data_IF_823116808768
#
_entry.id   IF_823116808768
#
_cell.length_a   1.000
_cell.length_b   1.000
_cell.length_c   1.000
_cell.angle_alpha   90.00
_cell.angle_beta   90.00
_cell.angle_gamma   90.00
#
_symmetry.space_group_name_H-M   'P 1'
#
loop_
_entity.id
_entity.type
_entity.pdbx_description
1 polymer ?
#
# COMPACT_ATOMS: atom_id res chain seq x y z
N UNK A 1 4.10 3.63 -24.63
CA UNK A 1 4.24 4.42 -23.42
C UNK A 1 5.96 3.68 -23.16
N UNK A 2 6.97 4.64 -23.08
CA UNK A 2 8.02 4.31 -22.90
C UNK A 2 8.09 3.50 -21.68
N UNK A 3 9.15 2.47 -21.48
CA UNK A 3 9.53 1.73 -20.20
C UNK A 3 10.63 2.99 -19.69
N UNK A 4 10.29 3.24 -18.60
CA UNK A 4 11.29 3.99 -17.77
C UNK A 4 12.26 3.03 -16.85
N UNK A 5 13.52 3.06 -17.64
CA UNK A 5 14.46 2.07 -16.73
C UNK A 5 14.78 2.38 -15.72
N UNK A 6 14.62 3.96 -14.93
CA UNK A 6 14.94 4.01 -13.54
C UNK A 6 13.63 3.88 -12.63
N UNK A 7 12.68 3.63 -13.53
CA UNK A 7 11.58 3.47 -12.59
C UNK A 7 11.25 2.33 -12.01
N UNK A 8 11.65 1.16 -13.23
CA UNK A 8 11.59 -0.27 -13.05
C UNK A 8 12.84 -0.59 -11.82
N UNK A 9 14.08 -0.09 -12.14
CA UNK A 9 14.80 0.13 -11.18
C UNK A 9 14.49 0.67 -9.70
N UNK A 10 13.91 1.59 -9.49
CA UNK A 10 13.35 2.11 -8.39
C UNK A 10 12.42 1.18 -7.46
N UNK A 11 11.27 0.69 -8.41
CA UNK A 11 10.50 -0.61 -8.12
C UNK A 11 11.30 -1.79 -7.77
N UNK A 12 12.37 -2.30 -8.37
CA UNK A 12 13.28 -4.09 -7.76
C UNK A 12 13.55 -3.01 -6.33
N UNK A 13 14.63 -2.60 -6.46
CA UNK A 13 15.00 -1.81 -5.08
C UNK A 13 14.00 -1.66 -3.43
N UNK A 14 12.84 -0.99 -4.42
CA UNK A 14 11.80 -1.24 -3.15
C UNK A 14 11.39 -2.69 -2.78
N UNK A 15 11.52 -4.08 -3.45
CA UNK A 15 11.34 -4.77 -3.13
C UNK A 15 12.34 -5.87 -2.36
N UNK A 16 13.95 -5.30 -3.09
CA UNK A 16 14.87 -5.33 -2.08
C UNK A 16 15.05 -5.45 -0.52
N UNK A 17 14.76 -3.79 -0.39
CA UNK A 17 14.32 -3.41 0.60
C UNK A 17 13.44 -4.20 1.48
N UNK A 18 12.14 -4.44 0.82
CA UNK A 18 11.05 -5.50 2.21
C UNK A 18 11.54 -6.49 2.27
N UNK A 19 12.69 -7.17 1.40
CA UNK A 19 12.95 -8.71 1.70
C UNK A 19 14.37 -8.59 2.38
N UNK A 20 14.95 -7.78 2.64
CA UNK A 20 16.43 -7.41 3.03
C UNK A 20 17.58 -8.14 2.11
N UNK A 21 17.25 -7.84 0.97
CA UNK A 21 17.97 -8.41 -0.22
C UNK A 21 19.02 -7.65 -0.89
N UNK A 22 20.39 -8.08 -0.78
CA UNK A 22 21.46 -7.60 -1.47
C UNK A 22 21.87 -8.10 -2.54
N UNK A 23 22.52 -7.25 -3.71
CA UNK A 23 22.77 -7.40 -4.64
C UNK A 23 23.32 -9.38 -4.91
N UNK A 24 24.28 -9.51 -4.06
CA UNK A 24 24.78 -10.96 -3.82
C UNK A 24 23.73 -11.40 -3.84
N UNK A 25 23.27 -11.69 -3.00
CA UNK A 25 21.73 -12.34 -2.00
C UNK A 25 20.95 -12.76 -3.52
N UNK A 26 20.51 -11.46 -4.62
CA UNK A 26 19.54 -11.61 -5.50
C UNK A 26 20.29 -12.50 -7.01
N UNK A 27 21.55 -12.23 -6.73
CA UNK A 27 22.53 -12.68 -7.85
C UNK A 27 22.31 -14.34 -8.00
N UNK A 28 22.53 -14.86 -6.23
CA UNK A 28 23.00 -15.76 -6.39
C UNK A 28 20.76 -16.75 -6.26
N UNK A 29 20.29 -15.87 -5.98
CA UNK A 29 18.86 -16.51 -5.95
C UNK A 29 18.41 -16.84 -7.34
N UNK A 30 18.43 -15.77 -8.57
CA UNK A 30 18.14 -15.81 -9.49
C UNK A 30 19.12 -16.22 -10.93
N UNK A 31 19.79 -16.58 -10.74
CA UNK A 31 21.21 -17.09 -10.81
C UNK A 31 21.79 -16.13 -12.20
N UNK A 32 21.73 -15.07 -11.87
CA UNK A 32 21.78 -13.97 -12.74
C UNK A 32 23.23 -13.10 -12.60
N UNK A 33 23.83 -12.85 -13.35
CA UNK A 33 25.46 -12.48 -12.90
C UNK A 33 25.48 -11.05 -12.29
N UNK A 34 25.79 -10.75 -11.04
CA UNK A 34 26.07 -9.57 -9.97
C UNK A 34 26.13 -8.39 -10.80
N UNK A 35 26.91 -8.27 -12.19
CA UNK A 35 26.94 -6.82 -12.62
C UNK A 35 25.52 -6.94 -13.33
N UNK A 36 24.79 -7.84 -13.82
CA UNK A 36 24.02 -7.53 -14.00
C UNK A 36 22.68 -6.87 -13.52
N UNK A 37 22.48 -7.94 -12.55
CA UNK A 37 21.62 -7.46 -10.97
C UNK A 37 22.22 -5.80 -10.99
N UNK A 38 23.10 -5.55 -11.02
CA UNK A 38 23.74 -4.07 -10.48
C UNK A 38 23.27 -3.02 -11.58
N UNK A 39 23.45 -3.80 -12.58
CA UNK A 39 23.02 -2.33 -13.73
C UNK A 39 21.63 -2.44 -14.15
N UNK A 40 20.50 -3.51 -13.53
CA UNK A 40 19.11 -3.17 -12.99
C UNK A 40 18.72 -2.33 -12.16
N UNK A 41 19.74 -2.41 -11.07
CA UNK A 41 19.70 -1.90 -9.91
C UNK A 41 19.55 -0.41 -10.07
N UNK A 42 20.14 -0.35 -10.62
CA UNK A 42 21.13 1.15 -10.78
C UNK A 42 20.33 2.25 -12.04
N UNK A 43 19.85 1.07 -13.30
CA UNK A 43 18.98 1.73 -13.53
C UNK A 43 19.60 2.37 -15.21
N UNK A 44 20.92 1.78 -15.08
CA UNK A 44 21.49 1.56 -16.59
C UNK A 44 21.63 0.66 -18.04
N UNK A 45 21.56 0.65 -18.47
CA UNK A 45 21.75 0.55 -20.07
C UNK A 45 21.64 -1.21 -19.42
N UNK A 46 20.37 -1.97 -19.61
CA UNK A 46 20.25 -3.22 -19.37
C UNK A 46 19.18 -4.23 -20.54
N UNK A 47 19.63 -5.47 -20.73
CA UNK A 47 18.60 -6.12 -21.48
C UNK A 47 17.54 -6.26 -21.09
N UNK A 48 15.86 -6.00 -21.68
CA UNK A 48 14.84 -6.36 -21.23
C UNK A 48 14.26 -7.83 -20.43
N UNK A 49 15.36 -8.81 -21.73
CA UNK A 49 15.46 -10.29 -21.67
C UNK A 49 16.31 -10.61 -20.30
N UNK A 50 16.94 -10.00 -19.74
CA UNK A 50 17.79 -10.44 -18.68
C UNK A 50 16.93 -10.04 -17.84
N UNK A 51 16.20 -8.73 -17.47
CA UNK A 51 15.14 -8.32 -16.50
C UNK A 51 14.20 -9.37 -16.70
N UNK A 52 13.43 -9.69 -17.43
CA UNK A 52 12.43 -10.91 -17.39
C UNK A 52 12.93 -12.18 -16.84
N UNK A 53 14.05 -12.61 -17.71
CA UNK A 53 14.65 -13.96 -16.74
C UNK A 53 14.66 -13.58 -15.07
N UNK A 54 15.11 -12.95 -14.67
CA UNK A 54 15.63 -12.23 -13.50
C UNK A 54 13.96 -11.93 -12.30
N UNK A 55 13.54 -11.57 -13.40
CA UNK A 55 11.99 -11.66 -12.70
C UNK A 55 11.11 -12.68 -12.84
N UNK A 56 11.52 -14.30 -13.49
CA UNK A 56 10.91 -15.24 -13.36
C UNK A 56 11.63 -16.01 -12.18
N UNK A 57 12.71 -15.70 -11.81
CA UNK A 57 13.24 -16.57 -10.84
C UNK A 57 12.68 -16.32 -9.66
N UNK A 58 11.89 -15.07 -9.27
CA UNK A 58 11.69 -14.39 -8.37
C UNK A 58 9.53 -15.14 -8.46
N UNK A 59 9.20 -15.92 -7.78
CA UNK A 59 7.77 -16.60 -7.55
C UNK A 59 7.08 -15.47 -6.60
N UNK A 60 7.61 -15.01 -6.04
CA UNK A 60 6.70 -13.83 -4.43
C UNK A 60 6.49 -12.46 -6.02
N UNK A 61 7.37 -12.45 -6.84
CA UNK A 61 7.18 -11.19 -7.40
C UNK A 61 6.61 -10.56 -8.66
N UNK A 62 5.93 -9.69 -8.54
CA UNK A 62 4.76 -9.62 -9.52
C UNK A 62 5.46 -8.86 -11.01
N UNK A 63 5.96 -9.84 -12.14
CA UNK A 63 6.56 -8.90 -13.47
C UNK A 63 6.22 -7.39 -13.49
N UNK A 64 4.62 -7.52 -13.74
CA UNK A 64 3.85 -6.45 -14.58
C UNK A 64 4.09 -5.56 -13.33
N UNK A 65 4.11 -5.28 -12.28
CA UNK A 65 4.28 -3.82 -11.19
C UNK A 65 5.64 -3.94 -11.26
N UNK A 66 7.05 -4.50 -11.39
CA UNK A 66 8.26 -4.06 -11.97
C UNK A 66 8.20 -3.32 -13.07
N UNK A 67 7.79 -3.77 -14.03
CA UNK A 67 7.95 -3.40 -15.48
C UNK A 67 6.85 -2.03 -15.68
N UNK A 68 5.66 -1.70 -15.20
CA UNK A 68 4.45 -1.09 -15.58
C UNK A 68 4.06 -0.28 -14.17
N UNK A 69 4.20 -0.93 -13.38
CA UNK A 69 3.56 0.07 -11.89
C UNK A 69 2.37 -0.31 -11.71
N UNK A 70 1.65 -1.79 -12.69
CA UNK A 70 0.12 -1.96 -12.81
C UNK A 70 0.53 -3.24 -11.50
N UNK A 71 -0.68 -3.05 -10.88
CA UNK A 71 -1.65 -4.19 -9.56
C UNK A 71 -0.49 -4.29 -8.44
N UNK A 72 -0.28 -5.47 -7.47
CA UNK A 72 0.91 -5.54 -6.55
C UNK A 72 1.95 -5.91 -6.66
N UNK A 73 2.71 -5.10 -5.97
CA UNK A 73 4.06 -5.76 -5.29
C UNK A 73 4.24 -7.29 -5.62
N UNK A 74 3.42 -8.32 -4.62
CA UNK A 74 3.60 -9.66 -4.28
C UNK A 74 3.01 -10.19 -5.37
N UNK A 75 2.81 -11.46 -6.61
CA UNK A 75 2.15 -12.38 -6.71
C UNK A 75 1.48 -12.71 -5.47
N UNK A 76 0.47 -12.85 -5.54
CA UNK A 76 -1.10 -13.50 -4.86
C UNK A 76 -0.75 -15.51 -5.27
N UNK A 77 -0.81 -16.04 -4.45
CA UNK A 77 -0.26 -17.70 -4.74
C UNK A 77 -1.76 -17.66 -5.55
N UNK A 78 -1.97 -18.10 -7.19
CA UNK A 78 -3.03 -18.29 -7.62
C UNK A 78 -3.32 -17.62 -8.74
N UNK A 79 -2.74 -18.17 -9.80
CA UNK A 79 -3.26 -18.50 -11.14
C UNK A 79 -2.16 -17.19 -11.72
N UNK A 80 -1.41 -17.38 -12.68
CA UNK A 80 -1.50 -17.20 -14.06
C UNK A 80 -2.56 -17.03 -14.73
N UNK A 81 -2.44 -16.23 -15.38
CA UNK A 81 -3.31 -15.39 -16.49
C UNK A 81 -5.17 -15.20 -16.29
N UNK A 82 -5.39 -14.73 -15.29
CA UNK A 82 -6.59 -14.09 -15.48
C UNK A 82 -6.63 -12.37 -14.44
N UNK A 83 -7.80 -11.67 -15.04
CA UNK A 83 -8.07 -10.48 -14.26
C UNK A 83 -8.59 -10.97 -13.07
N UNK A 84 -7.50 -11.25 -11.65
CA UNK A 84 -7.76 -11.75 -10.37
C UNK A 84 -7.62 -10.55 -9.54
N UNK A 85 -8.61 -9.70 -9.54
CA UNK A 85 -9.03 -8.87 -8.17
C UNK A 85 -8.98 -10.03 -6.95
N UNK A 86 -8.29 -9.28 -5.90
CA UNK A 86 -7.83 -10.51 -4.91
C UNK A 86 -8.82 -10.71 -4.28
N UNK A 87 -9.34 -12.01 -4.46
CA UNK A 87 -10.46 -12.80 -3.54
C UNK A 87 -9.92 -13.16 -2.60
N UNK A 88 -9.05 -12.40 -1.39
CA UNK A 88 -8.18 -12.80 -0.18
C UNK A 88 -8.47 -11.35 0.25
N UNK A 89 -8.58 -10.14 -0.34
CA UNK A 89 -8.54 -8.80 0.60
C UNK A 89 -9.80 -8.57 -0.18
N UNK A 90 -10.69 -8.74 -0.75
CA UNK A 90 -11.58 -7.70 -0.70
C UNK A 90 -12.47 -7.98 0.35
N UNK A 91 -12.84 -8.98 1.28
CA UNK A 91 -13.62 -9.59 2.37
C UNK A 91 -12.90 -8.72 3.81
N UNK A 92 -11.60 -8.87 3.90
CA UNK A 92 -10.76 -7.64 5.11
C UNK A 92 -11.21 -6.28 4.39
N UNK A 93 -11.12 -5.98 3.32
CA UNK A 93 -10.79 -4.52 3.16
C UNK A 93 -12.25 -4.14 3.18
N UNK A 94 -13.67 -4.70 2.52
CA UNK A 94 -14.74 -4.23 3.05
C UNK A 94 -15.12 -4.23 4.74
N UNK A 95 -14.50 -5.52 5.02
CA UNK A 95 -15.13 -5.42 6.82
C UNK A 95 -14.21 -4.51 7.19
N UNK A 96 -13.08 -3.93 7.07
CA UNK A 96 -11.99 -2.99 7.59
C UNK A 96 -12.95 -1.71 6.96
N UNK A 97 -13.75 -1.00 5.73
CA UNK A 97 -14.26 0.22 5.82
C UNK A 97 -15.08 0.30 5.70
N UNK A 98 -16.00 -1.49 6.65
CA UNK A 98 -17.22 -0.83 7.07
C UNK A 98 -16.78 -0.47 8.80
N UNK A 99 -15.43 -1.10 9.43
CA UNK A 99 -15.39 -1.08 10.12
C UNK A 99 -14.71 0.70 10.57
N UNK A 100 -14.39 1.49 9.41
CA UNK A 100 -13.93 2.71 9.62
C UNK A 100 -15.27 3.71 9.19
N UNK A 101 -16.37 3.26 8.88
CA UNK A 101 -17.65 3.66 8.83
C UNK A 101 -18.33 3.95 9.74
N UNK A 102 -18.37 2.86 10.42
CA UNK A 102 -18.70 2.50 11.74
C UNK A 102 -18.24 3.37 12.94
N UNK A 103 -16.83 3.63 12.70
CA UNK A 103 -15.97 4.37 13.77
C UNK A 103 -16.76 5.78 13.22
N UNK A 104 -16.24 6.55 12.48
CA UNK A 104 -16.69 7.22 11.76
C UNK A 104 -18.52 8.28 12.30
N UNK A 105 -19.36 7.46 11.95
CA UNK A 105 -20.61 7.33 12.57
C UNK A 105 -20.71 7.42 13.88
N UNK A 106 -19.64 6.70 14.75
CA UNK A 106 -20.10 6.82 16.04
C UNK A 106 -19.05 8.32 16.86
N UNK A 107 -18.04 8.87 16.05
CA UNK A 107 -17.22 10.05 16.30
C UNK A 107 -18.66 10.98 16.24
N UNK A 108 -19.47 11.28 14.89
CA UNK A 108 -20.16 12.20 14.89
C UNK A 108 -21.37 12.14 15.83
N UNK A 109 -22.02 11.08 16.35
CA UNK A 109 -22.89 11.14 17.03
C UNK A 109 -22.31 11.66 18.62
N UNK A 110 -20.78 11.18 19.01
CA UNK A 110 -20.17 12.00 19.83
C UNK A 110 -20.15 13.68 20.34
N UNK A 111 -19.74 13.94 18.57
CA UNK A 111 -19.83 14.90 18.93
C UNK A 111 -21.25 15.61 19.05
N UNK A 112 -22.00 15.57 18.57
CA UNK A 112 -23.41 15.35 18.46
C UNK A 112 -23.80 15.61 19.90
N UNK A 113 -23.69 14.66 20.57
CA UNK A 113 -24.15 14.80 21.81
C UNK A 113 -23.43 15.71 23.11
N UNK A 114 -21.96 15.96 22.65
CA UNK A 114 -21.21 16.67 23.37
C UNK A 114 -21.22 18.33 22.76
N UNK A 115 -22.13 18.40 21.58
CA UNK A 115 -22.66 19.90 21.27
C UNK A 115 -23.88 20.11 22.07
N UNK A 116 -25.02 19.25 22.08
CA UNK A 116 -26.21 19.25 23.23
C UNK A 116 -25.68 19.45 24.84
N UNK A 117 -24.63 18.45 24.93
CA UNK A 117 -24.16 19.02 26.36
C UNK A 117 -23.58 20.31 26.29
N UNK A 118 -22.94 20.95 25.55
CA UNK A 118 -22.64 22.42 25.55
C UNK A 118 -23.88 23.41 25.41
N UNK A 119 -24.52 23.28 24.82
CA UNK A 119 -26.13 23.42 24.15
C UNK A 119 -26.74 23.98 25.93
N UNK A 120 -27.22 22.33 26.80
CA UNK A 120 -27.46 22.28 28.08
C UNK A 120 -27.00 22.60 29.05
N UNK A 121 -25.59 23.14 28.92
CA UNK A 121 -24.50 24.30 30.25
C UNK A 121 -24.56 25.57 29.69
N UNK A 122 -24.81 25.90 28.11
CA UNK A 122 -25.01 27.44 28.18
C UNK A 122 -26.69 27.68 29.19
N UNK A 123 -27.62 26.94 28.34
CA UNK A 123 -28.57 27.00 29.35
C UNK A 123 -28.75 27.29 30.50
N UNK A 124 -28.34 26.23 30.48
CA UNK A 124 -28.05 26.47 32.61
C UNK A 124 -27.09 27.50 33.31
N UNK A 125 -26.03 27.98 32.13
CA UNK A 125 -25.48 29.24 32.99
C UNK A 125 -26.67 30.44 32.37
N UNK A 126 -26.64 30.44 31.91
CA UNK A 126 -28.07 31.56 31.53
C UNK A 126 -29.22 31.31 32.33
N UNK A 127 -29.60 30.53 32.79
CA UNK A 127 -30.82 30.10 33.90
C UNK A 127 -29.83 30.74 34.97
N UNK A 128 -28.99 30.61 35.48
CA UNK A 128 -28.25 30.96 36.69
C UNK A 128 -28.03 32.30 36.78
N UNK A 129 -27.88 33.05 35.97
CA UNK A 129 -27.55 34.12 36.17
C UNK A 129 -28.38 35.14 35.79
N UNK A 130 -30.05 34.75 34.61
CA UNK A 130 -31.10 35.20 35.28
C UNK A 130 -31.60 34.91 36.89
N UNK A 131 -31.18 33.73 37.52
CA UNK A 131 -32.11 33.61 38.72
C UNK A 131 -31.23 34.36 39.69
N UNK A 132 -30.02 34.93 39.59
CA UNK A 132 -29.00 35.80 40.79
C UNK A 132 -29.71 36.98 40.39
N UNK A 133 -30.41 37.70 39.94
CA UNK A 133 -30.65 39.06 39.46
C UNK A 133 -32.61 38.94 40.23
N UNK A 134 -32.68 37.89 40.63
CA UNK A 134 -34.26 38.06 41.76
C UNK A 134 -33.77 37.61 43.18
#
# INVERSE_FOLDING_TARGET
>A
MAINLQQTSARLNFYMRIKELDVYQLSMLTKTPPETVGCILQGEDYCMDDLVALLKELPDLNSRWVIYGEGNVFKVEGKEGENAQPVGLKKDRAEYLAEMQALLHQLEEIEKQKQQQTHLDQLRSRIRDLTKHI
#
